data_IF_145978793714
#
_entry.id   IF_145978793714
#
_cell.length_a   1.000
_cell.length_b   1.000
_cell.length_c   1.000
_cell.angle_alpha   90.00
_cell.angle_beta   90.00
_cell.angle_gamma   90.00
#
_symmetry.space_group_name_H-M   'P 1'
#
loop_
_entity.id
_entity.type
_entity.pdbx_description
1 polymer ?
#
# COMPACT_ATOMS: atom_id res chain seq x y z
N UNK A 1 -60.15 26.23 -5.47
CA UNK A 1 -59.75 26.75 -6.19
C UNK A 1 -59.17 26.00 -7.45
N UNK A 2 -59.38 25.73 -8.38
CA UNK A 2 -58.82 25.05 -9.28
C UNK A 2 -57.26 25.73 -9.78
N UNK A 3 -56.26 24.92 -9.95
CA UNK A 3 -55.40 25.07 -10.97
C UNK A 3 -55.69 25.92 -12.37
N UNK A 4 -54.68 27.39 -12.47
CA UNK A 4 -54.35 28.32 -13.78
C UNK A 4 -54.08 27.39 -14.53
N UNK A 5 -54.83 26.80 -15.89
CA UNK A 5 -54.31 26.24 -17.57
C UNK A 5 -53.13 27.24 -18.10
N UNK A 6 -51.83 26.52 -17.81
CA UNK A 6 -50.56 26.70 -18.45
C UNK A 6 -50.87 26.67 -20.11
N UNK A 7 -51.34 27.63 -20.52
CA UNK A 7 -51.61 27.66 -21.95
C UNK A 7 -49.71 27.97 -22.73
N UNK A 8 -49.02 27.14 -23.09
CA UNK A 8 -47.93 26.85 -24.02
C UNK A 8 -48.26 28.06 -25.08
N UNK A 9 -47.38 29.12 -25.44
CA UNK A 9 -47.26 29.86 -26.21
C UNK A 9 -46.76 28.96 -27.51
N UNK A 10 -47.30 29.31 -28.69
CA UNK A 10 -46.94 28.86 -29.56
C UNK A 10 -45.30 29.07 -30.30
N UNK A 11 -45.52 27.77 -30.51
CA UNK A 11 -43.60 27.42 -31.54
C UNK A 11 -43.05 28.21 -32.83
N UNK A 12 -41.95 29.21 -32.54
CA UNK A 12 -41.19 30.20 -33.42
C UNK A 12 -41.47 29.20 -34.89
N UNK A 13 -41.37 30.39 -36.12
CA UNK A 13 -40.88 29.76 -37.05
C UNK A 13 -39.88 29.68 -37.74
N UNK A 14 -39.21 28.35 -38.16
CA UNK A 14 -38.29 27.74 -38.76
C UNK A 14 -37.38 28.84 -38.95
N UNK A 15 -36.24 29.14 -38.29
CA UNK A 15 -34.81 29.74 -38.92
C UNK A 15 -34.19 28.48 -39.56
N UNK A 16 -34.00 28.98 -40.74
CA UNK A 16 -33.27 28.08 -41.60
C UNK A 16 -31.80 28.25 -40.91
N UNK A 17 -31.33 26.94 -40.58
CA UNK A 17 -30.38 26.57 -40.22
C UNK A 17 -29.30 26.74 -40.96
N UNK A 18 -28.11 27.51 -41.40
CA UNK A 18 -26.99 27.81 -42.35
C UNK A 18 -26.19 26.79 -41.62
N UNK A 19 -25.91 25.89 -42.71
CA UNK A 19 -25.19 24.60 -42.16
C UNK A 19 -23.27 25.56 -42.28
N UNK A 20 -22.97 25.48 -41.37
CA UNK A 20 -21.66 25.65 -40.76
C UNK A 20 -20.61 24.53 -41.40
N UNK A 21 -20.26 24.56 -42.59
CA UNK A 21 -19.22 23.39 -43.09
C UNK A 21 -17.73 23.64 -42.61
N UNK A 22 -17.92 23.54 -41.79
CA UNK A 22 -16.51 23.12 -40.40
C UNK A 22 -16.38 21.72 -41.36
N UNK A 23 -15.08 21.70 -42.03
CA UNK A 23 -14.27 20.66 -42.46
C UNK A 23 -14.31 19.66 -41.44
N UNK A 24 -14.84 18.76 -41.44
CA UNK A 24 -14.72 17.18 -41.09
C UNK A 24 -13.10 16.86 -41.38
N UNK A 25 -12.13 17.38 -40.57
CA UNK A 25 -10.71 16.92 -40.65
C UNK A 25 -10.25 15.56 -40.24
N UNK A 26 -10.75 14.55 -40.56
CA UNK A 26 -10.80 13.25 -39.67
C UNK A 26 -9.76 12.77 -39.72
N UNK A 27 -8.91 12.13 -38.73
CA UNK A 27 -7.74 11.58 -38.44
C UNK A 27 -7.32 10.55 -39.43
N UNK A 28 -6.18 10.46 -39.42
CA UNK A 28 -5.96 9.65 -40.68
C UNK A 28 -5.32 8.20 -40.10
N UNK A 29 -5.59 7.01 -40.82
CA UNK A 29 -5.11 5.83 -40.48
C UNK A 29 -3.36 5.66 -39.94
N UNK A 30 -3.12 6.19 -41.00
CA UNK A 30 -1.39 6.55 -40.63
C UNK A 30 -1.00 7.56 -39.39
N UNK A 31 -1.81 8.63 -39.17
CA UNK A 31 -1.24 9.25 -38.00
C UNK A 31 -1.66 8.63 -36.71
N UNK A 32 -3.23 7.39 -36.76
CA UNK A 32 -3.33 6.43 -35.87
C UNK A 32 -1.74 5.44 -35.38
N UNK A 33 -1.79 5.07 -36.71
CA UNK A 33 -0.70 4.02 -36.47
C UNK A 33 0.62 4.30 -36.27
N UNK A 34 1.19 5.64 -36.43
CA UNK A 34 2.46 5.98 -36.43
C UNK A 34 2.51 5.79 -34.77
N UNK A 35 1.05 6.52 -34.35
CA UNK A 35 1.39 6.80 -32.69
C UNK A 35 1.32 5.37 -31.89
N UNK A 36 0.17 4.42 -32.53
CA UNK A 36 0.71 3.64 -31.65
C UNK A 36 2.24 2.27 -31.66
N UNK A 37 2.66 2.72 -32.69
CA UNK A 37 4.01 2.13 -32.64
C UNK A 37 5.07 2.89 -31.56
N UNK A 38 4.56 4.30 -31.79
CA UNK A 38 5.89 5.46 -30.80
C UNK A 38 5.29 4.25 -29.24
N UNK A 39 3.75 4.79 -29.09
CA UNK A 39 3.68 4.32 -27.55
C UNK A 39 4.45 3.02 -27.49
N UNK A 40 4.01 2.14 -27.82
CA UNK A 40 4.50 0.33 -28.27
C UNK A 40 6.11 0.50 -27.34
N UNK A 41 6.98 1.49 -27.84
CA UNK A 41 8.18 1.43 -28.05
C UNK A 41 8.54 1.82 -26.51
N UNK A 42 7.75 3.34 -26.20
CA UNK A 42 7.81 3.66 -24.66
C UNK A 42 7.45 2.99 -23.49
N UNK A 43 6.32 2.33 -23.92
CA UNK A 43 5.96 1.43 -22.87
C UNK A 43 6.65 0.12 -22.84
N UNK A 44 7.25 -0.56 -24.05
CA UNK A 44 8.36 -1.55 -23.94
C UNK A 44 9.57 -1.28 -22.84
N UNK A 45 10.00 -0.25 -22.39
CA UNK A 45 10.93 0.63 -21.39
C UNK A 45 10.17 0.56 -20.65
N UNK A 46 8.93 1.26 -20.17
CA UNK A 46 8.71 1.78 -19.58
C UNK A 46 7.65 0.65 -18.00
N UNK A 47 7.44 0.00 -18.62
CA UNK A 47 6.68 -1.21 -17.71
C UNK A 47 7.75 -1.80 -16.89
N UNK A 48 8.61 -3.04 -17.68
CA UNK A 48 9.70 -3.17 -16.60
C UNK A 48 10.45 -2.06 -15.46
N UNK A 49 10.47 -1.31 -15.86
CA UNK A 49 11.02 -0.22 -14.98
C UNK A 49 10.24 0.21 -13.93
N UNK A 50 9.29 0.53 -14.27
CA UNK A 50 7.73 0.63 -13.37
C UNK A 50 7.89 -0.51 -12.10
N UNK A 51 7.69 -1.67 -12.70
CA UNK A 51 7.67 -2.98 -11.86
C UNK A 51 8.61 -3.01 -11.09
N UNK A 52 9.95 -2.96 -11.77
CA UNK A 52 11.40 -3.45 -10.90
C UNK A 52 11.11 -1.88 -9.32
N UNK A 53 10.81 -0.51 -9.75
CA UNK A 53 10.06 0.56 -8.87
C UNK A 53 9.45 0.15 -8.19
N UNK A 54 8.44 -0.17 -8.64
CA UNK A 54 7.54 -1.01 -7.28
C UNK A 54 7.85 -1.55 -6.24
N UNK A 55 8.69 -3.05 -6.95
CA UNK A 55 8.88 -3.65 -5.90
C UNK A 55 10.03 -3.11 -5.20
N UNK A 56 11.17 -2.06 -5.23
CA UNK A 56 11.93 -1.56 -4.68
C UNK A 56 11.05 -0.62 -3.53
N UNK A 57 9.94 0.08 -3.76
CA UNK A 57 8.97 0.76 -2.79
C UNK A 57 8.51 0.03 -1.66
N UNK A 58 8.40 -1.16 -2.19
CA UNK A 58 7.90 -2.13 -1.24
C UNK A 58 9.04 -2.46 -0.47
N UNK A 59 10.34 -2.98 -0.65
CA UNK A 59 11.20 -3.79 0.23
C UNK A 59 11.19 -2.25 1.44
N UNK A 60 11.83 -0.82 0.64
CA UNK A 60 11.71 0.33 1.82
C UNK A 60 10.91 0.60 2.61
N UNK A 61 9.58 -0.03 1.95
CA UNK A 61 8.04 0.32 3.04
C UNK A 61 8.09 -0.66 4.42
N UNK A 62 8.79 -1.98 3.80
CA UNK A 62 8.62 -3.41 4.87
C UNK A 62 10.01 -3.39 5.65
N UNK A 63 10.83 -2.71 5.50
CA UNK A 63 12.49 -1.85 6.03
C UNK A 63 11.21 -1.01 7.24
N UNK A 64 11.03 0.19 7.03
CA UNK A 64 10.22 1.46 7.42
C UNK A 64 9.24 0.29 8.53
N UNK A 65 8.23 -0.30 8.46
CA UNK A 65 7.45 -1.09 8.80
C UNK A 65 8.43 -1.84 10.26
N UNK A 66 9.36 -2.72 9.83
CA UNK A 66 9.85 -2.95 11.05
C UNK A 66 10.59 -2.48 12.14
N UNK A 67 11.03 -1.84 11.44
CA UNK A 67 11.88 -0.70 12.04
C UNK A 67 10.88 0.14 13.20
N UNK A 68 10.02 0.52 12.73
CA UNK A 68 8.66 1.17 13.24
C UNK A 68 8.45 0.23 14.70
N UNK A 69 7.91 -0.83 14.32
CA UNK A 69 7.31 -1.91 15.12
C UNK A 69 8.55 -2.42 15.97
N UNK A 70 9.76 -2.95 15.88
CA UNK A 70 11.17 -2.79 16.64
C UNK A 70 11.13 -1.41 17.19
N UNK A 71 11.18 -0.92 17.44
CA UNK A 71 10.87 0.74 17.98
C UNK A 71 9.69 0.49 19.06
N UNK A 72 8.74 0.16 18.54
CA UNK A 72 7.51 0.06 19.76
C UNK A 72 7.64 -1.24 20.46
N UNK A 73 8.64 -2.05 20.21
CA UNK A 73 8.87 -3.44 21.29
C UNK A 73 10.30 -3.21 21.94
N UNK A 74 10.61 -2.32 21.69
CA UNK A 74 12.02 -1.91 21.94
C UNK A 74 10.90 -0.89 23.71
N UNK A 75 10.10 0.25 23.29
CA UNK A 75 9.87 0.58 24.40
C UNK A 75 8.85 0.11 24.81
N UNK A 76 8.66 -0.87 24.55
CA UNK A 76 7.64 -2.05 26.17
C UNK A 76 8.65 -2.14 26.61
N UNK A 77 10.19 -3.13 26.22
CA UNK A 77 10.78 -3.23 27.22
C UNK A 77 11.91 -2.39 28.17
N UNK A 78 11.66 -1.24 27.99
CA UNK A 78 12.21 0.13 28.88
C UNK A 78 11.53 -0.32 30.26
N UNK A 79 10.08 -0.66 30.17
CA UNK A 79 9.56 -0.88 31.86
C UNK A 79 8.79 -1.95 31.89
N UNK A 80 8.68 -2.47 30.91
CA UNK A 80 8.03 -3.82 30.93
C UNK A 80 8.80 -5.05 31.08
N UNK A 81 8.71 -5.94 31.78
CA UNK A 81 9.36 -7.14 32.28
C UNK A 81 8.08 -8.22 31.68
N UNK A 82 7.52 -8.26 30.82
CA UNK A 82 6.55 -9.64 30.58
C UNK A 82 6.93 -10.15 28.90
N UNK A 83 6.69 -11.34 28.74
CA UNK A 83 6.67 -12.10 27.50
C UNK A 83 5.31 -11.26 26.31
N UNK A 84 6.39 -10.58 25.32
CA UNK A 84 5.11 -10.12 24.72
C UNK A 84 4.92 -11.03 23.04
N UNK A 85 3.63 -11.40 22.85
CA UNK A 85 3.15 -12.62 22.19
C UNK A 85 2.29 -11.92 20.83
N UNK A 86 2.74 -12.53 19.74
CA UNK A 86 1.85 -12.34 18.71
C UNK A 86 0.88 -13.02 18.59
N UNK A 87 -0.34 -12.77 18.80
CA UNK A 87 -1.79 -13.53 18.96
C UNK A 87 -1.89 -13.77 17.16
N UNK A 88 -1.88 -14.96 16.25
CA UNK A 88 -2.24 -15.04 15.13
C UNK A 88 -3.52 -15.03 14.64
N UNK A 89 -4.44 -14.76 15.85
CA UNK A 89 -5.95 -14.64 15.07
C UNK A 89 -6.50 -12.82 15.29
N UNK A 90 -5.15 -12.33 15.46
CA UNK A 90 -5.34 -11.05 15.73
C UNK A 90 -4.93 -10.23 14.32
N UNK A 91 -3.89 -10.84 13.86
CA UNK A 91 -3.38 -10.35 12.36
C UNK A 91 -4.77 -10.01 11.21
N UNK A 92 -4.91 -9.13 11.38
CA UNK A 92 -5.53 -8.12 9.86
C UNK A 92 -4.94 -8.31 9.23
N UNK A 93 -4.80 -8.22 7.77
CA UNK A 93 -4.69 -8.05 6.66
C UNK A 93 -4.17 -6.24 6.53
N UNK A 94 -2.86 -5.96 7.04
CA UNK A 94 -2.12 -4.66 6.78
C UNK A 94 -2.09 -4.64 8.72
N UNK A 95 -2.35 -5.15 9.10
CA UNK A 95 -2.05 -4.81 11.26
C UNK A 95 -1.28 -6.15 11.27
N UNK A 96 -0.27 -5.70 12.35
CA UNK A 96 -0.31 -6.49 13.67
C UNK A 96 -0.52 -5.78 14.85
N UNK A 97 -0.96 -7.51 16.06
CA UNK A 97 -1.27 -6.77 17.28
C UNK A 97 -0.02 -7.55 17.94
N UNK A 98 0.69 -7.22 19.36
CA UNK A 98 1.39 -7.58 20.42
C UNK A 98 0.44 -7.77 21.33
N UNK A 99 0.69 -8.99 22.71
CA UNK A 99 -0.24 -8.60 24.01
C UNK A 99 1.26 -9.30 24.45
N UNK A 100 1.01 -8.79 26.01
CA UNK A 100 1.76 -9.03 26.62
C UNK A 100 0.96 -10.25 27.75
N UNK A 101 1.49 -11.54 28.14
CA UNK A 101 0.49 -12.51 28.89
C UNK A 101 0.83 -12.25 30.37
N UNK A 102 1.41 -11.36 30.73
CA UNK A 102 1.04 -10.97 31.60
C UNK A 102 0.42 -9.60 32.32
N UNK A 103 0.29 -8.87 31.25
CA UNK A 103 -1.05 -7.22 31.46
C UNK A 103 -1.84 -7.82 30.51
N UNK A 104 -3.01 -8.40 29.92
CA UNK A 104 -3.44 -8.70 28.96
C UNK A 104 -4.15 -7.19 28.32
N UNK A 105 -3.90 -5.93 29.10
CA UNK A 105 -4.50 -4.76 28.96
C UNK A 105 -3.57 -3.89 28.28
N UNK A 106 -2.81 -4.23 28.22
CA UNK A 106 -1.11 -3.81 27.57
C UNK A 106 -1.25 -4.61 25.71
N UNK A 107 -1.62 -3.44 24.78
CA UNK A 107 -1.84 -3.89 23.16
C UNK A 107 -1.38 -3.30 22.31
N UNK A 108 -0.71 -3.36 21.70
CA UNK A 108 0.43 -2.45 20.62
C UNK A 108 0.13 -2.96 18.94
N UNK A 109 -0.69 -2.01 18.62
CA UNK A 109 -1.25 -2.09 17.32
C UNK A 109 -0.43 -1.90 16.41
N UNK A 110 0.30 -2.08 15.36
CA UNK A 110 1.01 -2.00 14.40
C UNK A 110 0.40 -1.48 12.64
N UNK A 111 0.15 -0.58 12.21
CA UNK A 111 -0.06 -0.84 10.90
C UNK A 111 0.74 -1.30 9.94
N UNK A 112 1.12 -2.15 9.22
CA UNK A 112 2.06 -2.81 8.02
C UNK A 112 1.65 -2.28 6.59
N UNK A 113 2.53 -1.90 5.64
CA UNK A 113 2.52 -1.82 4.46
C UNK A 113 1.70 -2.80 3.64
N UNK A 114 1.23 -3.16 2.44
CA UNK A 114 0.31 -3.87 1.40
C UNK A 114 1.40 -4.89 1.10
N UNK A 115 0.97 -6.20 1.58
CA UNK A 115 1.87 -7.28 0.98
C UNK A 115 2.86 -7.76 2.09
N UNK A 116 2.79 -6.77 3.40
CA UNK A 116 3.79 -7.35 4.43
C UNK A 116 3.58 -8.24 5.42
N UNK A 117 3.74 -9.66 5.77
CA UNK A 117 3.31 -9.83 6.72
C UNK A 117 4.77 -10.07 7.93
N UNK A 118 3.91 -11.01 9.01
CA UNK A 118 5.30 -11.44 10.11
C UNK A 118 5.85 -12.68 9.15
N UNK A 119 7.18 -13.09 9.52
CA UNK A 119 7.99 -14.16 9.05
C UNK A 119 8.13 -15.06 10.19
N UNK A 120 8.24 -16.43 10.05
CA UNK A 120 8.11 -17.59 10.41
C UNK A 120 9.44 -18.25 11.15
N UNK A 121 9.60 -18.88 12.05
CA UNK A 121 9.23 -19.10 13.31
C UNK A 121 9.14 -17.99 14.02
N UNK A 122 8.43 -18.16 15.20
CA UNK A 122 7.97 -16.52 16.02
C UNK A 122 9.43 -16.21 16.85
N UNK A 123 9.23 -14.90 16.59
CA UNK A 123 9.28 -14.08 17.26
C UNK A 123 9.78 -14.35 19.04
N UNK A 124 11.56 -14.14 19.31
CA UNK A 124 11.67 -14.52 20.94
C UNK A 124 11.36 -12.98 21.62
N UNK A 125 11.01 -13.07 22.78
CA UNK A 125 9.85 -11.84 22.96
C UNK A 125 10.16 -11.56 24.43
N UNK A 126 11.56 -11.53 25.25
CA UNK A 126 12.03 -10.75 26.44
C UNK A 126 13.12 -9.91 26.67
N UNK A 127 12.88 -9.48 27.83
CA UNK A 127 13.46 -7.99 27.12
C UNK A 127 15.11 -7.66 27.24
N UNK A 128 15.44 -9.27 27.32
CA UNK A 128 17.25 -9.19 26.57
C UNK A 128 17.51 -9.59 25.34
N UNK A 129 16.59 -10.48 25.09
CA UNK A 129 17.13 -10.99 23.43
C UNK A 129 15.53 -11.26 22.43
N UNK A 130 15.61 -10.16 21.89
CA UNK A 130 14.17 -10.06 20.97
C UNK A 130 14.82 -9.68 19.58
N UNK A 131 13.56 -10.30 18.61
CA UNK A 131 13.57 -9.84 17.46
C UNK A 131 12.50 -10.15 16.50
N UNK A 132 12.03 -9.25 16.10
CA UNK A 132 10.99 -8.97 15.30
C UNK A 132 11.36 -9.11 13.57
N UNK A 133 10.46 -10.13 12.95
CA UNK A 133 11.02 -10.30 11.19
C UNK A 133 9.53 -10.07 10.22
N UNK A 134 9.51 -8.98 9.49
CA UNK A 134 9.01 -8.66 8.47
C UNK A 134 9.17 -9.28 6.78
N UNK A 135 8.22 -10.21 6.59
CA UNK A 135 8.48 -10.64 4.76
C UNK A 135 7.20 -9.76 4.25
N UNK A 136 7.80 -9.34 2.78
CA UNK A 136 7.02 -9.11 1.54
C UNK A 136 6.69 -10.17 0.80
N UNK A 137 5.57 -10.32 0.76
CA UNK A 137 4.39 -11.42 -0.31
C UNK A 137 4.70 -11.32 -1.70
N UNK A 138 4.43 -9.64 -1.52
CA UNK A 138 3.99 -9.08 -2.89
C UNK A 138 5.24 -8.46 -3.74
N UNK A 139 6.89 -9.43 -4.02
CA UNK A 139 7.44 -8.48 -5.11
C UNK A 139 8.72 -10.23 -4.70
N UNK A 140 10.09 -9.38 -4.32
CA UNK A 140 10.95 -10.63 -4.24
C UNK A 140 11.46 -11.58 -3.21
N UNK A 141 10.49 -11.32 -1.93
CA UNK A 141 9.93 -12.14 -0.87
C UNK A 141 11.24 -12.40 0.18
N UNK A 142 11.84 -10.68 0.44
CA UNK A 142 12.64 -10.24 1.25
C UNK A 142 12.17 -10.30 2.49
N UNK A 143 12.91 -10.58 3.27
CA UNK A 143 12.51 -10.84 5.02
C UNK A 143 13.38 -9.68 5.96
N UNK A 144 13.10 -8.97 6.15
CA UNK A 144 13.72 -7.96 7.32
C UNK A 144 13.92 -8.16 9.03
N UNK A 145 14.61 -8.04 9.65
CA UNK A 145 14.27 -8.22 10.91
C UNK A 145 15.13 -6.78 12.06
N UNK A 146 14.54 -6.52 12.85
CA UNK A 146 14.69 -5.68 13.90
C UNK A 146 15.17 -6.64 15.56
N UNK A 147 16.25 -6.59 15.67
CA UNK A 147 16.32 -7.15 17.14
C UNK A 147 17.70 -6.74 17.87
N UNK A 148 17.46 -7.06 19.16
CA UNK A 148 18.09 -6.68 20.18
C UNK A 148 19.20 -7.69 20.74
N UNK A 149 20.38 -7.50 20.96
CA UNK A 149 21.47 -8.27 21.23
C UNK A 149 22.22 -7.53 22.41
N UNK A 150 22.31 -8.02 23.66
CA UNK A 150 22.97 -7.45 24.56
C UNK A 150 23.04 -5.85 24.82
N UNK A 151 22.10 -5.31 24.35
CA UNK A 151 21.83 -3.30 24.78
C UNK A 151 21.77 -2.85 23.60
N UNK A 152 22.21 -3.59 22.11
CA UNK A 152 22.32 -3.29 20.99
C UNK A 152 20.93 -3.88 19.89
N UNK A 153 20.22 -2.33 19.79
CA UNK A 153 19.22 -2.93 18.63
C UNK A 153 19.50 -2.50 17.35
N UNK A 154 19.39 -2.75 16.26
CA UNK A 154 19.16 -2.33 14.77
C UNK A 154 18.63 -3.50 13.75
N UNK A 155 18.15 -2.56 12.82
CA UNK A 155 17.83 -3.41 11.50
C UNK A 155 19.07 -4.08 10.53
N UNK A 156 18.60 -5.53 10.56
CA UNK A 156 18.95 -6.56 9.40
C UNK A 156 18.40 -7.30 8.67
N UNK A 157 18.95 -8.22 8.11
CA UNK A 157 18.18 -8.66 6.41
C UNK A 157 18.11 -10.57 6.87
N UNK A 158 17.28 -11.18 6.59
CA UNK A 158 16.72 -12.29 7.11
C UNK A 158 15.90 -12.59 8.22
N UNK A 159 15.63 -13.93 8.41
CA UNK A 159 15.12 -14.21 9.66
C UNK A 159 15.49 -13.61 10.75
N UNK A 160 15.01 -14.13 12.07
CA UNK A 160 15.41 -14.39 13.05
C UNK A 160 15.82 -15.97 13.31
#
# INVERSE_FOLDING_TARGET
MPPPSCALPDGPPGGTVSKDQHGDHGFTLVELLVVMVVIGILAAIAVPIFTSQRAAARDTAVKQDVTAFGKEVAAYFVDGTGVLGVPDATSRPGYLVLTDDARPSYVITVRLSAGTRLAAPPVVLDATHWCVALTNDAGRQKTYNYATSGGSSGLGSGPC
#
